data_IF_740297040737
#
_entry.id   IF_740297040737
#
_cell.length_a   1.000
_cell.length_b   1.000
_cell.length_c   1.000
_cell.angle_alpha   90.00
_cell.angle_beta   90.00
_cell.angle_gamma   90.00
#
_symmetry.space_group_name_H-M   'P 1'
#
loop_
_entity.id
_entity.type
_entity.pdbx_description
1 polymer ?
#
# COMPACT_ATOMS: atom_id res chain seq x y z
N UNK A 1 3.25 10.25 -22.92
CA UNK A 1 4.24 9.25 -23.79
C UNK A 1 4.37 7.98 -23.57
N UNK A 2 3.36 6.49 -23.49
CA UNK A 2 3.44 5.60 -22.79
C UNK A 2 4.58 4.68 -23.12
N UNK A 3 5.40 4.12 -22.98
CA UNK A 3 6.85 3.49 -23.39
C UNK A 3 5.97 1.86 -24.04
N UNK A 4 6.74 1.50 -25.39
CA UNK A 4 5.67 0.28 -25.76
C UNK A 4 6.25 -0.75 -24.58
N UNK A 5 7.14 -0.80 -23.78
CA UNK A 5 7.95 -1.46 -23.14
C UNK A 5 7.19 -1.76 -21.74
N UNK A 6 6.26 -0.72 -21.84
CA UNK A 6 5.23 -0.55 -20.87
C UNK A 6 4.13 -1.23 -20.64
N UNK A 7 3.78 -0.78 -22.08
CA UNK A 7 2.83 -1.46 -22.73
C UNK A 7 2.42 -2.99 -22.74
N UNK A 8 3.62 -3.65 -22.89
CA UNK A 8 4.16 -5.46 -22.69
C UNK A 8 3.91 -5.81 -21.53
N UNK A 9 4.83 -5.20 -20.21
CA UNK A 9 4.71 -5.34 -19.31
C UNK A 9 3.27 -5.32 -18.56
N UNK A 10 1.99 -4.46 -18.95
CA UNK A 10 0.47 -4.78 -18.67
C UNK A 10 -0.09 -5.83 -19.26
N UNK A 11 0.16 -5.97 -20.42
CA UNK A 11 -0.22 -7.15 -21.35
C UNK A 11 0.24 -8.51 -20.38
N UNK A 12 1.65 -8.94 -20.11
CA UNK A 12 1.92 -10.04 -18.84
C UNK A 12 1.41 -9.58 -17.84
N UNK A 13 1.35 -9.11 -17.10
CA UNK A 13 1.02 -8.79 -15.97
C UNK A 13 -1.07 -9.54 -16.08
N UNK A 14 -1.40 -8.90 -16.74
CA UNK A 14 -2.86 -9.47 -17.08
C UNK A 14 -3.02 -10.61 -17.21
N UNK A 15 -2.14 -10.89 -18.42
CA UNK A 15 -2.46 -12.59 -18.41
C UNK A 15 -2.15 -13.20 -17.28
N UNK A 16 -1.30 -12.96 -16.74
CA UNK A 16 -0.76 -13.62 -15.37
C UNK A 16 -2.02 -13.63 -13.90
N UNK A 17 -2.43 -12.59 -13.97
CA UNK A 17 -4.05 -12.23 -12.99
C UNK A 17 -5.13 -13.09 -13.91
N UNK A 18 -5.26 -13.09 -15.07
CA UNK A 18 -6.23 -13.84 -16.00
C UNK A 18 -6.04 -15.96 -15.50
N UNK A 19 -4.90 -16.04 -14.95
CA UNK A 19 -4.71 -16.94 -14.64
C UNK A 19 -4.79 -17.41 -13.32
N UNK A 20 -4.42 -16.77 -12.46
CA UNK A 20 -4.88 -17.05 -10.93
C UNK A 20 -5.93 -16.79 -10.84
N UNK A 21 -6.82 -16.10 -11.00
CA UNK A 21 -8.31 -16.02 -10.61
C UNK A 21 -8.76 -16.59 -11.36
N UNK A 22 -8.54 -17.98 -12.45
CA UNK A 22 -9.23 -18.90 -13.26
C UNK A 22 -9.15 -19.95 -13.03
N UNK A 23 -8.09 -19.98 -11.86
CA UNK A 23 -7.56 -20.91 -11.08
C UNK A 23 -8.33 -21.31 -9.38
N UNK A 24 -9.40 -20.39 -9.42
CA UNK A 24 -10.22 -20.46 -7.83
C UNK A 24 -9.78 -19.98 -6.53
N UNK A 25 -8.41 -19.14 -6.81
CA UNK A 25 -7.41 -18.96 -5.35
C UNK A 25 -8.57 -18.27 -4.72
N UNK A 26 -8.43 -17.90 -3.87
CA UNK A 26 -9.35 -17.50 -2.27
C UNK A 26 -9.51 -15.69 -2.52
N UNK A 27 -10.62 -15.12 -2.59
CA UNK A 27 -10.19 -13.74 -3.26
C UNK A 27 -9.04 -13.08 -2.57
N UNK A 28 -8.52 -13.32 -0.99
CA UNK A 28 -8.04 -12.84 -0.21
C UNK A 28 -6.14 -13.12 -0.82
N UNK A 29 -6.40 -14.47 -1.25
CA UNK A 29 -5.19 -15.02 -1.55
C UNK A 29 -4.59 -14.00 -2.83
N UNK A 30 -5.22 -13.67 -3.83
CA UNK A 30 -5.36 -12.87 -4.79
C UNK A 30 -4.45 -11.05 -4.45
N UNK A 31 -5.34 -10.85 -3.33
CA UNK A 31 -5.47 -9.44 -3.36
C UNK A 31 -3.60 -9.47 -2.21
N UNK A 32 -3.43 -10.30 -1.42
CA UNK A 32 -1.95 -10.42 -1.19
C UNK A 32 -1.11 -10.46 -1.83
N UNK A 33 -0.84 -11.35 -3.54
CA UNK A 33 0.09 -11.76 -4.35
C UNK A 33 -0.17 -10.54 -5.11
N UNK A 34 -1.04 -9.97 -5.56
CA UNK A 34 -0.84 -9.17 -6.61
C UNK A 34 -0.50 -7.69 -6.17
N UNK A 35 -0.01 -6.99 -6.26
CA UNK A 35 0.75 -5.42 -6.30
C UNK A 35 -0.34 -4.98 -7.48
N UNK A 36 -1.35 -3.45 -6.99
CA UNK A 36 -1.87 -3.04 -7.85
C UNK A 36 -1.67 -2.76 -9.24
N UNK A 37 -2.30 -2.01 -9.98
CA UNK A 37 -1.44 -1.81 -11.47
C UNK A 37 -1.51 -0.29 -11.24
N UNK A 38 -1.15 0.32 -9.88
CA UNK A 38 -0.74 2.06 -10.33
C UNK A 38 0.76 1.96 -10.81
N UNK A 39 0.93 2.55 -12.00
CA UNK A 39 2.24 2.38 -12.76
C UNK A 39 3.35 3.95 -11.71
N UNK A 40 3.80 2.73 -10.69
CA UNK A 40 4.78 3.46 -9.71
C UNK A 40 6.10 3.19 -9.76
N UNK A 41 7.32 3.32 -9.90
CA UNK A 41 8.68 3.10 -10.34
C UNK A 41 9.49 2.08 -8.96
N UNK A 42 8.85 3.00 -7.81
CA UNK A 42 9.23 2.45 -7.01
C UNK A 42 8.02 1.95 -5.85
N UNK A 43 7.35 0.68 -6.31
CA UNK A 43 6.15 0.86 -5.56
C UNK A 43 6.72 -0.72 -4.43
N UNK A 44 6.23 -0.80 -2.97
CA UNK A 44 6.86 -0.97 -2.03
C UNK A 44 6.04 -1.45 -0.86
N UNK A 45 5.45 -2.53 -0.76
CA UNK A 45 4.62 -3.12 0.66
C UNK A 45 5.01 -2.57 1.41
N UNK A 46 4.69 -2.03 2.52
CA UNK A 46 5.09 -1.66 4.04
C UNK A 46 3.82 -2.20 4.86
N UNK A 47 4.19 -3.19 5.77
CA UNK A 47 3.95 -3.78 6.90
C UNK A 47 2.93 -4.81 6.76
N UNK A 48 2.39 -5.96 7.30
CA UNK A 48 2.00 -7.35 7.16
C UNK A 48 1.97 -8.24 5.73
N UNK A 49 1.95 -9.08 5.35
CA UNK A 49 1.86 -9.69 4.50
C UNK A 49 0.23 -10.67 4.77
N UNK A 50 -0.32 -9.40 4.23
CA UNK A 50 -1.87 -9.83 4.54
C UNK A 50 -2.34 -8.57 4.38
N UNK A 51 -3.75 -8.22 5.77
CA UNK A 51 -4.79 -7.37 5.96
C UNK A 51 -3.91 -6.19 6.48
N UNK A 52 -2.68 -6.28 6.91
CA UNK A 52 -1.84 -5.21 7.30
C UNK A 52 -1.08 -4.46 6.60
N UNK A 53 -0.63 -4.91 5.74
CA UNK A 53 0.24 -4.29 4.51
C UNK A 53 -0.16 -3.47 3.60
N UNK A 54 0.03 -2.61 3.56
CA UNK A 54 -0.14 -1.23 2.38
C UNK A 54 0.85 -1.21 1.24
N UNK A 55 0.37 -0.77 -0.33
CA UNK A 55 1.69 -0.58 -1.29
C UNK A 55 1.29 0.77 -1.40
N UNK A 56 2.20 1.27 -1.36
CA UNK A 56 3.34 2.66 -0.84
C UNK A 56 4.16 2.99 -2.09
N UNK A 57 3.71 4.10 -3.12
CA UNK A 57 4.34 4.42 -4.01
C UNK A 57 5.73 5.79 -3.49
N UNK A 58 6.63 5.05 -3.84
CA UNK A 58 8.18 5.96 -3.69
C UNK A 58 8.44 6.07 -1.82
N UNK A 59 8.10 5.56 -0.97
CA UNK A 59 8.26 6.11 0.47
C UNK A 59 9.22 6.75 0.63
N UNK A 60 10.54 6.24 0.17
CA UNK A 60 12.14 6.96 0.57
C UNK A 60 12.01 8.92 0.28
N UNK A 61 10.82 8.87 -0.34
CA UNK A 61 10.51 10.41 -0.95
C UNK A 61 10.47 11.63 0.28
N UNK A 62 10.45 10.87 1.29
CA UNK A 62 10.07 11.27 2.85
C UNK A 62 11.33 11.31 3.28
N UNK A 63 12.18 10.21 3.08
CA UNK A 63 13.60 10.58 3.73
C UNK A 63 14.00 11.93 2.98
N UNK A 64 14.08 12.35 2.28
CA UNK A 64 14.18 13.86 1.48
C UNK A 64 13.44 15.15 1.80
N UNK A 65 12.48 14.95 2.67
CA UNK A 65 12.20 16.09 3.18
C UNK A 65 13.00 16.91 3.82
N UNK A 66 13.92 18.10 3.89
CA UNK A 66 14.47 19.13 4.90
C UNK A 66 13.64 19.29 5.54
N UNK A 67 12.16 19.52 6.23
CA UNK A 67 11.01 19.68 7.25
C UNK A 67 10.60 18.80 7.84
N UNK A 68 10.26 18.97 9.00
CA UNK A 68 9.36 18.05 10.00
C UNK A 68 7.99 18.06 9.55
N UNK A 69 7.78 17.04 9.31
CA UNK A 69 6.44 16.53 9.08
C UNK A 69 5.29 15.48 9.98
N UNK A 70 3.97 15.64 9.69
CA UNK A 70 3.27 14.54 10.66
C UNK A 70 2.72 13.69 10.02
N UNK A 71 3.02 12.47 10.36
CA UNK A 71 1.76 11.62 9.78
C UNK A 71 0.59 11.29 10.56
N UNK A 72 -0.62 10.94 9.64
CA UNK A 72 -2.00 11.05 10.32
C UNK A 72 -2.20 9.34 9.45
N UNK A 73 -2.39 8.52 10.17
CA UNK A 73 -3.32 7.42 10.37
C UNK A 73 -4.04 6.81 10.83
N UNK A 74 -5.38 6.55 9.91
CA UNK A 74 -6.78 6.59 10.41
C UNK A 74 -7.51 4.76 10.13
N UNK A 75 -7.90 4.78 10.96
CA UNK A 75 -8.77 3.26 11.14
C UNK A 75 -8.18 1.75 11.10
N UNK A 76 -7.18 1.79 12.10
CA UNK A 76 -6.00 1.01 12.36
C UNK A 76 -6.75 -0.86 12.26
N UNK A 77 -7.58 -0.28 13.22
CA UNK A 77 -8.86 -2.02 12.99
C UNK A 77 -7.61 -2.80 13.98
N UNK A 78 -6.76 -2.18 14.72
CA UNK A 78 -6.17 -3.13 15.70
C UNK A 78 -4.52 -4.18 15.18
N UNK A 79 -4.77 -3.35 13.61
CA UNK A 79 -3.61 -3.52 12.71
C UNK A 79 -2.52 -2.26 12.64
N UNK A 80 -1.49 -2.79 13.11
CA UNK A 80 0.03 -1.27 13.24
C UNK A 80 1.10 -1.48 13.15
N UNK A 81 0.98 -2.94 12.21
CA UNK A 81 2.15 -2.94 11.05
C UNK A 81 3.04 -2.25 10.10
N UNK A 82 1.41 -1.86 9.43
CA UNK A 82 2.15 -0.64 8.58
C UNK A 82 2.77 0.28 8.79
N UNK A 83 2.20 1.14 10.49
CA UNK A 83 3.09 2.21 10.59
C UNK A 83 3.93 1.92 11.17
N UNK A 84 4.59 0.99 12.18
CA UNK A 84 5.16 0.50 13.04
C UNK A 84 6.56 0.58 11.65
N UNK A 85 6.55 -0.38 10.70
CA UNK A 85 7.63 -0.47 9.56
C UNK A 85 7.66 0.45 8.49
N UNK A 86 6.75 1.66 8.45
CA UNK A 86 6.62 2.63 7.87
C UNK A 86 7.74 3.65 8.73
N UNK A 87 6.99 3.70 9.99
CA UNK A 87 7.84 4.44 10.87
C UNK A 87 9.59 4.11 10.95
N UNK A 88 10.42 2.99 10.93
CA UNK A 88 11.31 2.17 10.65
C UNK A 88 11.95 2.42 9.51
N UNK A 89 11.19 2.88 8.35
CA UNK A 89 11.57 3.16 7.23
C UNK A 89 12.24 4.51 6.64
N UNK A 90 11.54 5.23 7.78
CA UNK A 90 11.71 6.61 7.95
C UNK A 90 12.37 6.99 9.28
N UNK A 91 12.86 6.44 9.93
CA UNK A 91 14.28 6.07 10.66
C UNK A 91 13.86 6.97 11.58
N UNK A 92 12.49 7.10 12.16
CA UNK A 92 11.86 8.23 13.43
C UNK A 92 11.71 9.51 12.61
N UNK A 93 12.00 9.73 11.82
CA UNK A 93 12.54 11.39 11.40
C UNK A 93 10.91 11.95 11.35
N UNK A 94 9.82 11.11 11.47
CA UNK A 94 8.24 11.65 12.07
C UNK A 94 7.87 11.47 13.35
N UNK A 95 7.14 13.12 13.33
CA UNK A 95 5.77 12.41 14.04
C UNK A 95 4.59 11.47 13.55
N UNK A 96 4.18 10.27 14.37
CA UNK A 96 3.49 9.94 14.12
C UNK A 96 1.93 9.77 15.00
N UNK A 97 0.83 9.87 14.13
CA UNK A 97 -0.33 10.04 15.75
C UNK A 97 -1.20 8.93 14.61
N UNK A 98 -1.70 8.09 15.35
CA UNK A 98 -2.30 6.66 14.59
C UNK A 98 -3.94 6.72 15.30
N UNK A 99 -4.59 6.97 15.03
CA UNK A 99 -6.08 7.00 15.29
C UNK A 99 -6.95 5.64 14.98
N UNK A 100 -7.14 4.66 16.51
CA UNK A 100 -8.43 3.90 15.51
C UNK A 100 -9.93 4.41 15.73
N UNK A 101 -10.62 4.82 15.01
CA UNK A 101 -12.18 4.99 15.07
C UNK A 101 -12.80 3.98 14.02
N UNK A 102 -12.80 3.14 15.13
CA UNK A 102 -14.15 2.20 14.76
C UNK A 102 -15.75 2.09 14.91
N UNK A 103 -15.74 3.98 14.95
CA UNK A 103 -17.75 4.05 14.33
C UNK A 103 -17.25 5.34 14.15
N UNK A 104 -17.48 5.58 12.62
CA UNK A 104 -18.10 6.67 11.74
C UNK A 104 -19.51 6.41 11.69
N UNK A 105 -20.57 6.74 12.38
CA UNK A 105 -21.77 6.95 11.88
C UNK A 105 -21.51 8.22 10.96
N UNK A 106 -21.73 7.98 9.48
CA UNK A 106 -22.01 9.44 9.05
C UNK A 106 -23.81 9.01 8.98
N UNK A 107 -24.46 9.89 9.56
CA UNK A 107 -25.81 10.06 9.93
C UNK A 107 -25.49 11.38 8.28
N UNK A 108 -25.85 10.85 7.61
CA UNK A 108 -25.96 11.83 6.30
C UNK A 108 -27.42 12.59 6.47
N UNK A 109 -27.34 13.38 6.34
CA UNK A 109 -28.34 14.72 5.85
C UNK A 109 -29.57 14.68 4.73
#
# INVERSE_FOLDING_TARGET
>A
MTDNKTLKLREMKFKERKRIFNNGGRNYEIYNLLAPEAFCPNLIRIGRLGDGGKWICNPFALLNLNHKYVMYSLGLNNEISFEMELINLTNYSCNHIAIDIVCFFIEDF
#
